data_IF_474867533807
#
_entry.id   IF_474867533807
#
_cell.length_a   1.000
_cell.length_b   1.000
_cell.length_c   1.000
_cell.angle_alpha   90.00
_cell.angle_beta   90.00
_cell.angle_gamma   90.00
#
_symmetry.space_group_name_H-M   'P 1'
#
loop_
_entity.id
_entity.type
_entity.pdbx_description
1 polymer ?
#
# COMPACT_ATOMS: atom_id res chain seq x y z
N UNK A 1 -14.82 -5.34 -22.28
CA UNK A 1 -14.72 -4.71 -21.31
C UNK A 1 -14.51 -3.04 -21.51
N UNK A 2 -15.12 -2.46 -21.74
CA UNK A 2 -15.14 -0.47 -21.69
C UNK A 2 -15.15 -0.39 -20.86
N UNK A 3 -13.91 0.39 -20.03
CA UNK A 3 -13.99 1.05 -18.82
C UNK A 3 -14.62 2.33 -19.08
N UNK A 4 -15.33 3.26 -17.88
CA UNK A 4 -16.22 4.56 -18.50
C UNK A 4 -16.00 5.21 -17.30
N UNK A 5 -14.82 5.54 -17.02
CA UNK A 5 -13.91 6.25 -15.92
C UNK A 5 -13.37 7.29 -16.60
N UNK A 6 -12.88 8.07 -15.37
CA UNK A 6 -12.73 9.79 -15.63
C UNK A 6 -10.90 9.86 -16.04
N UNK A 7 -10.89 9.01 -17.25
CA UNK A 7 -9.90 9.07 -17.95
C UNK A 7 -9.21 9.96 -19.27
N UNK A 8 -8.53 11.00 -18.91
CA UNK A 8 -8.04 11.50 -20.46
C UNK A 8 -6.56 10.90 -20.12
N UNK A 9 -6.40 10.11 -21.35
CA UNK A 9 -4.82 9.83 -21.42
C UNK A 9 -4.66 10.24 -23.21
N UNK A 10 -3.28 10.74 -23.17
CA UNK A 10 -3.04 11.25 -24.72
C UNK A 10 -2.68 9.94 -25.40
N UNK A 11 -3.17 10.53 -26.60
CA UNK A 11 -3.32 9.38 -27.14
C UNK A 11 -2.13 7.89 -27.79
N UNK A 12 -2.48 6.73 -27.90
CA UNK A 12 -1.88 5.65 -28.99
C UNK A 12 -2.95 4.32 -28.93
N UNK A 13 -4.63 5.08 -28.83
CA UNK A 13 -5.11 3.67 -28.90
C UNK A 13 -6.61 4.30 -28.93
N UNK A 14 -7.04 5.27 -30.13
CA UNK A 14 -7.84 6.03 -30.38
C UNK A 14 -9.19 5.91 -29.94
N UNK A 15 -9.90 4.27 -30.81
CA UNK A 15 -11.04 3.97 -30.76
C UNK A 15 -12.14 3.79 -29.18
N UNK A 16 -11.58 3.96 -27.92
CA UNK A 16 -12.10 3.46 -27.09
C UNK A 16 -11.63 4.19 -25.57
N UNK A 17 -11.86 5.55 -25.95
CA UNK A 17 -11.75 6.55 -25.03
C UNK A 17 -12.83 7.31 -25.49
N UNK A 18 -13.51 8.23 -24.56
CA UNK A 18 -14.75 8.61 -24.56
C UNK A 18 -15.00 9.90 -23.86
N UNK A 19 -15.44 11.03 -24.02
CA UNK A 19 -15.73 12.13 -22.78
C UNK A 19 -16.05 11.82 -21.78
N UNK A 20 -15.16 11.82 -20.70
CA UNK A 20 -16.07 11.99 -19.34
C UNK A 20 -16.75 12.76 -18.58
N UNK A 21 -17.19 13.83 -19.17
CA UNK A 21 -17.26 15.41 -18.68
C UNK A 21 -19.07 15.58 -18.99
N UNK A 22 -19.43 15.11 -19.92
CA UNK A 22 -20.69 15.15 -20.57
C UNK A 22 -20.94 13.91 -21.47
N UNK A 23 -22.61 13.50 -21.46
CA UNK A 23 -23.19 12.88 -21.79
C UNK A 23 -22.69 11.93 -23.35
N UNK A 24 -21.89 12.76 -24.14
CA UNK A 24 -21.37 12.24 -25.32
C UNK A 24 -21.03 10.84 -25.74
N UNK A 25 -20.34 10.27 -24.40
CA UNK A 25 -20.08 9.11 -24.06
C UNK A 25 -20.80 7.86 -24.38
N UNK A 26 -22.29 8.24 -24.31
CA UNK A 26 -23.15 7.52 -24.87
C UNK A 26 -23.63 6.96 -26.15
N UNK A 27 -23.55 7.96 -27.20
CA UNK A 27 -24.27 8.04 -28.44
C UNK A 27 -23.13 7.24 -29.59
N UNK A 28 -21.80 8.06 -28.55
CA UNK A 28 -20.49 7.20 -29.02
C UNK A 28 -20.11 5.76 -28.99
N UNK A 29 -20.00 5.40 -27.62
CA UNK A 29 -20.02 3.60 -26.84
C UNK A 29 -20.73 3.04 -28.04
N UNK A 30 -22.54 3.48 -27.29
CA UNK A 30 -23.26 2.30 -28.74
C UNK A 30 -23.04 2.47 -29.93
N UNK A 31 -22.67 3.58 -31.10
CA UNK A 31 -21.92 3.27 -31.79
C UNK A 31 -20.97 2.24 -32.10
N UNK A 32 -19.85 2.80 -31.29
CA UNK A 32 -18.60 1.44 -31.23
C UNK A 32 -18.84 0.48 -31.15
N UNK A 33 -19.73 -0.14 -30.05
CA UNK A 33 -20.52 -1.27 -29.80
C UNK A 33 -21.62 -1.99 -31.00
N UNK A 34 -21.84 -1.31 -32.28
CA UNK A 34 -22.40 -1.50 -32.95
C UNK A 34 -23.85 -1.96 -32.52
N UNK A 35 -24.51 -0.86 -31.31
CA UNK A 35 -25.84 -0.96 -30.52
C UNK A 35 -26.22 -2.20 -29.70
N UNK A 36 -24.83 -2.40 -29.52
CA UNK A 36 -24.67 -3.56 -27.79
C UNK A 36 -24.85 -2.74 -27.10
N UNK A 37 -24.03 -2.23 -26.58
CA UNK A 37 -23.84 -1.92 -25.56
C UNK A 37 -22.61 -2.45 -24.24
N UNK A 38 -22.24 -2.30 -23.42
CA UNK A 38 -21.19 -3.36 -23.10
C UNK A 38 -21.81 -4.37 -21.86
N UNK A 39 -21.08 -5.25 -21.44
CA UNK A 39 -21.23 -6.21 -20.62
C UNK A 39 -21.18 -6.18 -19.19
N UNK A 40 -20.08 -5.26 -19.00
CA UNK A 40 -19.57 -4.80 -17.16
C UNK A 40 -19.33 -3.25 -17.43
N UNK A 41 -20.03 -2.07 -17.06
CA UNK A 41 -19.59 -0.86 -16.74
C UNK A 41 -19.07 -0.83 -14.98
N UNK A 42 -18.13 -0.18 -14.93
CA UNK A 42 -17.76 0.30 -13.56
C UNK A 42 -17.73 1.88 -13.75
N UNK A 43 -18.92 2.52 -12.71
CA UNK A 43 -19.17 3.67 -12.90
C UNK A 43 -18.46 4.35 -11.32
N UNK A 44 -18.34 5.61 -11.77
CA UNK A 44 -17.64 6.84 -10.81
C UNK A 44 -18.23 8.26 -11.07
N UNK A 45 -19.12 7.94 -12.05
CA UNK A 45 -19.87 9.13 -12.54
C UNK A 45 -21.21 9.67 -11.78
N UNK A 46 -21.90 10.57 -11.69
CA UNK A 46 -23.08 10.79 -10.61
C UNK A 46 -24.21 11.58 -11.69
N UNK A 47 -25.65 11.75 -10.75
CA UNK A 47 -26.61 12.37 -11.71
C UNK A 47 -26.42 11.53 -13.12
N UNK A 48 -27.47 12.71 -14.34
CA UNK A 48 -27.48 12.45 -15.10
C UNK A 48 -26.16 11.27 -16.40
N UNK A 49 -25.27 11.92 -15.93
CA UNK A 49 -24.00 11.01 -16.16
C UNK A 49 -24.14 9.60 -15.57
N UNK A 50 -24.46 9.18 -14.16
CA UNK A 50 -24.60 7.91 -14.16
C UNK A 50 -25.71 7.25 -14.93
N UNK A 51 -26.60 8.11 -15.34
CA UNK A 51 -28.08 7.78 -16.16
C UNK A 51 -27.32 7.37 -17.27
N UNK A 52 -26.55 8.31 -18.03
CA UNK A 52 -25.89 7.67 -19.17
C UNK A 52 -25.17 6.55 -19.37
N UNK A 53 -24.34 6.34 -17.89
CA UNK A 53 -23.52 5.19 -18.05
C UNK A 53 -24.69 3.98 -18.07
N UNK A 54 -25.80 4.18 -17.16
CA UNK A 54 -27.06 2.94 -17.09
C UNK A 54 -27.53 2.58 -18.51
N UNK A 55 -27.98 3.60 -19.24
CA UNK A 55 -27.90 3.24 -20.62
C UNK A 55 -27.66 3.04 -21.49
N UNK A 56 -25.54 2.55 -21.11
CA UNK A 56 -24.65 1.99 -22.22
C UNK A 56 -24.88 0.19 -21.92
N UNK A 57 -25.35 -0.24 -20.76
CA UNK A 57 -25.61 -1.62 -20.20
C UNK A 57 -26.19 -2.53 -21.32
N UNK A 58 -25.50 -3.16 -22.12
CA UNK A 58 -26.05 -4.35 -22.34
C UNK A 58 -27.34 -5.01 -22.01
N UNK A 59 -27.73 -6.00 -22.87
CA UNK A 59 -28.78 -7.13 -21.91
C UNK A 59 -28.24 -7.91 -21.40
N UNK A 60 -28.56 -8.10 -19.81
CA UNK A 60 -27.85 -9.10 -18.99
C UNK A 60 -26.52 -8.38 -18.57
N UNK A 61 -26.03 -7.50 -18.90
CA UNK A 61 -25.27 -6.21 -18.42
C UNK A 61 -25.25 -6.43 -16.96
N UNK A 62 -23.52 -5.78 -16.23
CA UNK A 62 -23.24 -5.54 -14.80
C UNK A 62 -23.10 -4.08 -14.62
N UNK A 63 -23.69 -3.24 -14.02
CA UNK A 63 -22.95 -2.04 -13.50
C UNK A 63 -22.46 -2.45 -12.22
N UNK A 64 -21.11 -1.48 -11.81
CA UNK A 64 -20.82 -1.43 -10.76
C UNK A 64 -20.59 -0.09 -10.35
N UNK A 65 -21.16 0.24 -9.37
CA UNK A 65 -20.85 1.54 -9.09
C UNK A 65 -19.98 2.12 -8.04
N UNK A 66 -18.87 2.38 -7.79
CA UNK A 66 -18.04 3.11 -6.95
C UNK A 66 -18.88 4.88 -5.90
N UNK A 67 -20.03 4.89 -6.65
CA UNK A 67 -19.71 6.53 -6.55
C UNK A 67 -21.11 6.49 -5.05
N UNK A 68 -20.68 7.43 -4.23
CA UNK A 68 -21.65 7.47 -3.33
C UNK A 68 -22.48 8.82 -3.45
N UNK A 69 -22.42 9.45 -4.10
CA UNK A 69 -22.96 10.94 -4.12
C UNK A 69 -24.40 11.13 -4.36
N UNK A 70 -25.16 9.40 -5.36
CA UNK A 70 -26.29 9.27 -5.84
C UNK A 70 -26.62 8.67 -4.69
N UNK A 71 -26.28 7.78 -4.05
CA UNK A 71 -26.58 7.12 -2.86
C UNK A 71 -26.81 7.36 -1.89
N UNK A 72 -26.29 8.51 -1.22
CA UNK A 72 -26.24 9.46 -0.09
C UNK A 72 -27.33 10.43 -0.42
N UNK A 73 -27.72 10.83 -1.75
CA UNK A 73 -28.60 12.05 -2.17
C UNK A 73 -30.09 11.46 -2.72
N UNK A 74 -30.04 10.01 -2.22
CA UNK A 74 -31.17 9.41 -2.66
C UNK A 74 -31.65 9.50 -4.05
N UNK A 75 -31.07 9.23 -5.08
CA UNK A 75 -31.29 8.84 -6.62
C UNK A 75 -31.51 7.76 -6.86
N UNK A 76 -32.69 8.78 -7.78
CA UNK A 76 -33.62 7.52 -8.31
C UNK A 76 -33.22 6.80 -9.57
N UNK A 77 -33.12 5.22 -9.63
CA UNK A 77 -32.55 4.83 -10.41
C UNK A 77 -34.26 3.82 -11.31
N UNK A 78 -33.99 4.26 -12.89
CA UNK A 78 -35.41 3.89 -13.52
C UNK A 78 -35.64 2.68 -13.19
N UNK A 79 -36.39 1.70 -13.60
CA UNK A 79 -36.82 0.30 -13.74
C UNK A 79 -36.84 -0.28 -14.55
N UNK A 80 -37.05 0.66 -15.63
CA UNK A 80 -37.47 0.41 -17.21
C UNK A 80 -35.89 -0.79 -17.75
N UNK A 81 -34.62 -0.26 -17.75
CA UNK A 81 -33.64 -1.29 -17.87
C UNK A 81 -33.47 -2.40 -17.14
N UNK A 82 -33.90 -3.08 -16.46
CA UNK A 82 -33.70 -3.97 -15.44
C UNK A 82 -34.65 -5.74 -16.44
N UNK A 83 -35.63 -4.70 -17.13
CA UNK A 83 -36.56 -5.67 -18.23
C UNK A 83 -35.78 -6.53 -18.79
N UNK A 84 -34.75 -5.91 -19.40
CA UNK A 84 -33.62 -6.84 -20.07
C UNK A 84 -32.44 -7.21 -19.44
N UNK A 85 -33.11 -7.79 -17.95
CA UNK A 85 -31.87 -8.63 -16.94
C UNK A 85 -30.86 -7.75 -16.41
N UNK A 86 -30.93 -6.94 -16.49
CA UNK A 86 -29.65 -6.12 -15.95
C UNK A 86 -29.51 -5.84 -14.51
N UNK A 87 -28.69 -6.14 -14.21
CA UNK A 87 -27.81 -6.04 -13.23
C UNK A 87 -27.08 -4.38 -12.38
N UNK A 88 -27.59 -4.28 -10.76
CA UNK A 88 -26.92 -2.78 -10.49
C UNK A 88 -25.94 -3.33 -9.27
N UNK A 89 -24.91 -3.38 -9.10
CA UNK A 89 -24.38 -3.13 -8.21
C UNK A 89 -23.69 -2.11 -7.58
N UNK A 90 -24.24 -1.52 -5.96
CA UNK A 90 -23.64 -0.80 -5.32
C UNK A 90 -22.35 -0.85 -4.26
N UNK A 91 -20.94 -0.77 -4.90
CA UNK A 91 -19.97 -1.29 -4.00
C UNK A 91 -19.18 0.16 -3.24
N UNK A 92 -19.52 -0.49 -2.15
CA UNK A 92 -18.34 0.22 -0.75
C UNK A 92 -17.67 -0.88 -0.23
N UNK A 93 -16.21 -0.54 -0.58
CA UNK A 93 -15.58 -1.10 0.23
C UNK A 93 -15.24 -0.94 1.41
N UNK A 94 -15.19 0.21 1.77
CA UNK A 94 -15.60 0.90 3.35
C UNK A 94 -16.35 -0.21 4.32
N UNK A 95 -17.50 -0.58 4.02
CA UNK A 95 -18.60 -1.05 4.13
C UNK A 95 -17.88 -2.61 4.38
N UNK A 96 -17.58 -3.32 3.65
CA UNK A 96 -16.34 -4.69 3.40
C UNK A 96 -15.61 -4.46 4.36
N UNK A 97 -14.85 -3.36 4.28
CA UNK A 97 -13.95 -3.55 5.51
C UNK A 97 -14.00 -3.40 6.93
N UNK A 98 -15.17 -3.01 7.30
CA UNK A 98 -15.65 -2.92 8.32
C UNK A 98 -17.22 -3.90 8.70
N UNK A 99 -17.74 -5.00 7.68
CA UNK A 99 -18.79 -5.84 8.36
C UNK A 99 -17.95 -6.76 7.65
N UNK A 100 -17.72 -7.21 6.56
CA UNK A 100 -16.82 -8.14 6.12
C UNK A 100 -14.88 -8.32 5.65
N UNK A 101 -14.61 -8.43 6.53
CA UNK A 101 -12.94 -8.66 6.46
C UNK A 101 -12.06 -9.64 6.03
N UNK A 102 -12.99 -10.90 6.07
CA UNK A 102 -12.46 -12.28 5.76
C UNK A 102 -13.23 -11.82 4.29
N UNK A 103 -13.47 -11.39 3.04
CA UNK A 103 -13.78 -10.96 2.15
C UNK A 103 -12.49 -9.82 1.80
N UNK A 104 -12.48 -8.97 2.80
CA UNK A 104 -11.44 -8.41 2.09
C UNK A 104 -9.57 -9.09 1.76
N UNK A 105 -9.80 -9.13 3.04
CA UNK A 105 -8.54 -10.03 2.99
C UNK A 105 -8.21 -11.31 1.99
N UNK A 106 -9.26 -12.00 1.22
CA UNK A 106 -8.97 -13.02 -0.01
C UNK A 106 -9.05 -11.92 -0.74
N UNK A 107 -9.57 -10.80 -0.78
CA UNK A 107 -9.57 -10.36 -1.96
C UNK A 107 -8.21 -9.23 -2.16
N UNK A 108 -7.85 -9.32 -1.32
CA UNK A 108 -6.18 -8.19 -0.94
C UNK A 108 -5.03 -10.13 -1.46
N UNK A 109 -5.12 -10.99 -0.94
CA UNK A 109 -4.61 -11.55 -0.84
C UNK A 109 -4.51 -12.05 -2.68
N UNK A 110 -5.29 -11.97 -3.52
CA UNK A 110 -5.32 -12.02 -4.74
C UNK A 110 -4.86 -11.26 -5.71
N UNK A 111 -5.37 -10.28 -5.43
CA UNK A 111 -4.56 -8.64 -5.73
C UNK A 111 -2.81 -8.60 -5.69
N UNK A 112 -2.44 -8.92 -4.72
CA UNK A 112 -1.00 -9.16 -4.66
C UNK A 112 -0.74 -10.37 -5.53
N UNK A 113 -1.61 -11.41 -5.48
CA UNK A 113 -0.70 -12.47 -6.21
C UNK A 113 -1.05 -11.70 -7.68
N UNK A 114 -2.00 -10.83 -8.31
CA UNK A 114 -1.77 -10.20 -9.72
C UNK A 114 -0.57 -8.81 -9.58
N UNK A 115 -0.34 -8.76 -7.96
CA UNK A 115 1.03 -7.65 -9.07
C UNK A 115 2.34 -8.30 -8.46
N UNK A 116 2.67 -9.48 -7.75
CA UNK A 116 3.61 -10.48 -8.31
C UNK A 116 3.98 -11.09 -9.27
N UNK A 117 2.79 -11.18 -10.41
CA UNK A 117 3.02 -11.42 -11.48
C UNK A 117 3.17 -10.96 -12.36
N UNK A 118 2.97 -9.71 -12.41
CA UNK A 118 3.19 -8.20 -12.97
C UNK A 118 1.74 -7.73 -13.66
N UNK A 119 0.21 -8.75 -13.37
CA UNK A 119 -0.93 -8.15 -13.77
C UNK A 119 -1.22 -7.10 -13.58
N UNK A 120 -0.87 -7.02 -12.28
CA UNK A 120 -1.52 -5.61 -12.07
C UNK A 120 -0.03 -4.77 -11.16
N UNK A 121 0.49 -3.33 -12.40
CA UNK A 121 1.56 -3.05 -12.05
C UNK A 121 0.99 -1.75 -11.57
N UNK A 122 2.49 -0.82 -10.21
CA UNK A 122 1.76 0.44 -10.01
C UNK A 122 1.41 1.56 -11.01
N UNK A 123 0.38 2.53 -10.45
CA UNK A 123 -0.03 3.73 -11.31
C UNK A 123 0.98 4.64 -11.61
N UNK A 124 0.83 4.82 -12.80
CA UNK A 124 1.80 5.75 -13.56
C UNK A 124 0.97 6.97 -13.83
N UNK A 125 1.69 8.27 -14.03
CA UNK A 125 2.51 8.34 -13.08
C UNK A 125 2.71 9.05 -11.56
N UNK A 126 3.32 8.53 -10.66
CA UNK A 126 3.53 8.77 -9.24
C UNK A 126 4.03 10.31 -9.54
N UNK A 127 3.03 11.41 -8.34
CA UNK A 127 3.57 12.68 -8.53
C UNK A 127 4.57 12.55 -7.23
N UNK A 128 5.31 13.03 -6.52
CA UNK A 128 5.78 13.41 -5.17
C UNK A 128 5.49 14.87 -4.47
N UNK A 129 5.34 15.10 -3.58
CA UNK A 129 5.16 16.45 -2.86
C UNK A 129 5.89 16.18 -1.52
N UNK A 130 6.09 17.31 -1.12
CA UNK A 130 6.33 17.96 0.21
C UNK A 130 5.36 17.87 1.25
N UNK A 131 5.23 17.84 2.40
CA UNK A 131 3.96 17.69 3.03
C UNK A 131 3.42 19.01 3.14
N UNK A 132 4.21 20.36 3.02
CA UNK A 132 4.29 21.81 3.22
C UNK A 132 3.13 21.96 1.68
N UNK A 133 3.29 21.27 0.35
CA UNK A 133 2.06 21.57 -0.35
C UNK A 133 1.51 20.72 -0.51
N UNK A 134 0.52 20.11 1.27
CA UNK A 134 -0.62 19.65 1.03
C UNK A 134 -2.13 20.27 0.64
N UNK A 135 -1.98 21.46 0.93
CA UNK A 135 -2.82 22.21 0.27
C UNK A 135 -3.07 22.25 -0.93
N UNK A 136 -1.91 22.41 -1.82
CA UNK A 136 -1.97 22.81 -3.09
C UNK A 136 -2.56 21.44 -4.15
N UNK A 137 -1.75 19.96 -3.42
CA UNK A 137 -2.12 18.70 -3.75
C UNK A 137 -3.47 18.26 -3.71
N UNK A 138 -4.70 18.79 -2.70
CA UNK A 138 -5.37 18.51 -2.46
C UNK A 138 -6.58 19.46 -3.48
N UNK A 139 -5.54 20.53 -3.47
CA UNK A 139 -6.63 21.94 -4.17
C UNK A 139 -6.65 21.10 -5.58
N UNK A 140 -5.57 20.46 -6.16
CA UNK A 140 -4.62 20.03 -7.31
C UNK A 140 -5.97 18.70 -7.52
N UNK A 141 -6.34 17.90 -6.64
CA UNK A 141 -6.90 16.78 -6.60
C UNK A 141 -8.22 17.01 -6.82
N UNK A 142 -8.72 18.36 -6.50
CA UNK A 142 -10.06 18.64 -6.54
C UNK A 142 -10.60 19.15 -7.92
N UNK A 143 -9.31 19.69 -8.41
CA UNK A 143 -9.74 20.23 -9.76
C UNK A 143 -9.56 19.23 -11.01
N UNK A 144 -9.94 17.87 -10.16
CA UNK A 144 -9.98 16.48 -11.49
C UNK A 144 -8.52 16.47 -12.45
N UNK A 145 -7.64 17.29 -12.56
CA UNK A 145 -6.69 17.47 -13.69
C UNK A 145 -5.33 16.38 -13.57
N UNK A 146 -5.44 16.09 -12.32
CA UNK A 146 -4.21 14.84 -11.66
C UNK A 146 -4.28 13.47 -12.91
N UNK A 147 -3.52 12.97 -12.98
CA UNK A 147 -3.49 11.77 -13.82
C UNK A 147 -2.08 11.25 -12.82
N UNK A 148 -2.80 10.05 -12.48
CA UNK A 148 -1.73 8.85 -11.62
C UNK A 148 -2.04 9.19 -10.42
N UNK A 149 -1.14 8.77 -9.42
CA UNK A 149 -0.91 9.30 -8.28
C UNK A 149 -0.35 10.00 -7.42
N UNK A 150 -1.10 10.99 -6.72
CA UNK A 150 -0.34 11.78 -5.62
C UNK A 150 0.53 11.47 -4.40
N UNK A 151 1.57 11.22 -3.98
CA UNK A 151 2.12 10.71 -2.69
C UNK A 151 3.05 11.80 -1.96
N UNK A 152 2.47 12.07 -0.88
CA UNK A 152 3.23 13.09 -0.09
C UNK A 152 4.29 12.86 1.00
N UNK A 153 5.62 12.96 0.87
CA UNK A 153 6.92 12.49 1.45
C UNK A 153 7.16 13.87 2.31
N UNK A 154 6.95 13.76 3.60
CA UNK A 154 6.76 14.63 4.51
C UNK A 154 8.50 14.82 5.35
N UNK A 155 9.17 14.06 5.56
CA UNK A 155 9.77 14.55 7.08
C UNK A 155 10.95 15.02 6.28
N UNK A 156 12.23 15.68 5.43
CA UNK A 156 13.41 15.85 5.47
C UNK A 156 14.36 15.17 5.43
N UNK A 157 14.27 13.82 5.44
CA UNK A 157 15.10 13.07 5.64
C UNK A 157 15.95 12.93 3.98
N UNK A 158 17.28 13.21 3.57
CA UNK A 158 17.39 13.34 2.15
C UNK A 158 18.90 11.54 2.68
N UNK A 159 19.28 11.56 3.52
CA UNK A 159 20.73 10.14 3.29
C UNK A 159 20.04 8.98 4.69
N UNK A 160 20.38 8.08 3.93
CA UNK A 160 19.64 6.56 4.19
C UNK A 160 20.73 6.00 3.84
N UNK A 161 20.67 4.50 4.89
CA UNK A 161 21.39 3.70 5.35
C UNK A 161 20.57 2.63 5.34
N UNK A 162 20.77 1.05 4.30
CA UNK A 162 19.79 0.18 4.18
C UNK A 162 21.13 -1.20 4.78
N UNK A 163 21.14 -1.55 6.36
CA UNK A 163 21.24 -2.95 6.51
C UNK A 163 20.22 -4.15 6.02
N UNK A 164 20.54 -4.89 5.30
CA UNK A 164 20.34 -6.18 4.82
C UNK A 164 21.39 -7.18 4.37
N UNK A 165 21.04 -8.46 4.57
CA UNK A 165 21.35 -9.81 4.69
C UNK A 165 22.06 -9.76 3.32
N UNK A 166 21.11 -9.40 2.44
CA UNK A 166 21.10 -9.58 0.38
C UNK A 166 21.80 -8.02 -0.06
N UNK A 167 22.06 -6.96 0.65
CA UNK A 167 22.49 -5.47 0.48
C UNK A 167 23.82 -5.55 -0.41
N UNK A 168 23.30 -4.73 -1.80
CA UNK A 168 24.49 -5.21 -2.70
C UNK A 168 24.42 -6.24 -3.81
N UNK A 169 23.69 -7.40 -3.94
CA UNK A 169 23.77 -8.26 -4.64
C UNK A 169 22.65 -8.23 -5.74
N UNK A 170 21.35 -7.65 -5.24
CA UNK A 170 20.30 -7.72 -5.89
C UNK A 170 20.12 -6.52 -7.63
N UNK A 171 18.92 -6.36 -8.47
CA UNK A 171 19.23 -5.61 -9.61
C UNK A 171 18.21 -4.59 -9.08
N UNK A 172 16.99 -4.94 -7.89
CA UNK A 172 16.58 -4.07 -6.76
C UNK A 172 16.78 -2.91 -6.30
N UNK A 173 18.15 -3.10 -5.69
CA UNK A 173 19.09 -2.31 -5.00
C UNK A 173 19.33 -1.10 -5.47
N UNK A 174 19.57 -1.37 -7.39
CA UNK A 174 20.31 -0.45 -7.93
C UNK A 174 19.10 0.74 -8.31
N UNK A 175 17.93 -0.24 -8.47
CA UNK A 175 16.35 0.54 -8.93
C UNK A 175 16.02 1.41 -7.30
N UNK A 176 16.12 1.23 -6.49
CA UNK A 176 15.86 1.69 -5.02
C UNK A 176 17.04 2.94 -4.74
N UNK A 177 17.81 3.10 -5.24
CA UNK A 177 19.10 4.30 -5.05
C UNK A 177 18.78 5.04 -6.28
N UNK A 178 18.52 4.40 -7.46
CA UNK A 178 17.95 5.51 -8.53
C UNK A 178 16.63 6.60 -8.34
N UNK A 179 15.60 5.50 -7.88
CA UNK A 179 14.13 6.34 -7.14
C UNK A 179 14.62 7.10 -6.13
N UNK A 180 15.56 6.71 -5.06
CA UNK A 180 15.68 7.74 -3.97
C UNK A 180 16.48 9.22 -4.79
N UNK A 181 17.76 9.13 -5.67
CA UNK A 181 18.48 9.86 -6.50
C UNK A 181 17.33 10.53 -7.33
N UNK A 182 15.69 10.01 -7.87
CA UNK A 182 15.20 11.28 -8.54
C UNK A 182 14.63 11.77 -7.41
N UNK A 183 14.42 11.55 -6.08
CA UNK A 183 13.49 11.74 -4.68
C UNK A 183 14.30 12.84 -4.43
N UNK A 184 16.06 13.20 -4.81
CA UNK A 184 16.95 14.25 -4.18
C UNK A 184 17.86 13.69 -2.62
N UNK A 185 17.22 12.33 -2.69
CA UNK A 185 18.00 11.71 -1.70
C UNK A 185 18.73 10.76 -2.16
N UNK A 186 19.85 10.14 -1.21
CA UNK A 186 21.05 9.39 -1.28
C UNK A 186 21.32 7.65 -0.27
N UNK A 187 20.85 6.90 -0.70
CA UNK A 187 21.29 5.41 -0.10
C UNK A 187 22.60 4.60 -0.10
N UNK A 188 22.74 4.22 1.22
CA UNK A 188 24.46 3.68 0.86
C UNK A 188 23.14 2.19 1.46
N UNK A 189 23.79 1.21 0.89
CA UNK A 189 23.06 -0.17 0.90
C UNK A 189 24.57 -0.94 1.77
N UNK A 190 24.59 -1.46 2.60
CA UNK A 190 25.47 -2.33 3.45
C UNK A 190 24.80 -3.65 3.42
N UNK A 191 25.78 -4.54 3.40
CA UNK A 191 25.48 -6.18 3.27
C UNK A 191 25.84 -6.58 4.63
N UNK A 192 25.05 -6.96 5.77
CA UNK A 192 25.07 -7.62 6.99
C UNK A 192 23.70 -7.67 7.87
N UNK A 193 23.50 -8.08 8.71
CA UNK A 193 22.78 -9.01 9.60
C UNK A 193 22.69 -7.75 10.96
N UNK A 194 21.52 -7.01 10.99
CA UNK A 194 21.24 -6.67 12.34
C UNK A 194 21.43 -7.46 13.92
N UNK A 195 20.98 -8.93 13.51
CA UNK A 195 21.31 -9.65 14.30
C UNK A 195 22.62 -9.79 15.44
N UNK A 196 23.62 -9.34 13.98
CA UNK A 196 25.02 -9.76 14.19
C UNK A 196 25.87 -8.38 14.49
N UNK A 197 26.69 -7.80 15.99
CA UNK A 197 26.62 -6.73 16.54
C UNK A 197 27.75 -6.08 15.56
N UNK A 198 28.72 -7.08 15.33
CA UNK A 198 29.73 -6.62 14.60
C UNK A 198 29.12 -6.35 12.86
N UNK A 199 28.25 -6.66 12.68
CA UNK A 199 27.73 -5.96 11.14
C UNK A 199 27.05 -4.20 11.56
N UNK A 200 26.16 -4.32 12.42
CA UNK A 200 25.76 -2.64 12.74
C UNK A 200 26.90 -2.00 12.97
N UNK A 201 28.10 -2.68 13.39
CA UNK A 201 29.22 -1.60 14.32
C UNK A 201 29.85 -1.08 13.10
N UNK A 202 29.83 -2.20 11.64
CA UNK A 202 30.49 -1.90 10.43
C UNK A 202 29.47 -0.83 9.87
N UNK A 203 28.37 -0.75 9.78
CA UNK A 203 27.68 -0.22 9.07
C UNK A 203 27.68 1.55 9.89
N UNK A 204 27.77 1.68 11.18
CA UNK A 204 27.72 2.90 11.78
C UNK A 204 29.09 3.74 11.47
N UNK A 205 30.43 2.35 11.40
CA UNK A 205 31.56 3.33 11.06
C UNK A 205 31.69 3.13 9.43
N UNK A 206 30.66 2.97 8.59
CA UNK A 206 31.01 2.96 7.28
C UNK A 206 29.77 4.23 6.87
N UNK A 207 29.20 5.04 7.91
CA UNK A 207 28.21 5.95 7.64
C UNK A 207 29.03 7.19 7.53
N UNK A 208 28.45 7.73 6.67
CA UNK A 208 29.26 9.15 6.13
C UNK A 208 28.45 10.28 6.72
N UNK A 209 27.78 10.13 7.51
CA UNK A 209 27.01 11.62 8.17
C UNK A 209 26.50 10.78 9.56
N UNK A 210 26.41 11.45 10.92
CA UNK A 210 25.58 11.12 11.69
C UNK A 210 24.75 10.29 11.39
N UNK A 211 23.95 8.94 12.55
CA UNK A 211 22.99 8.68 12.54
C UNK A 211 22.26 9.66 13.36
N UNK A 212 21.17 9.96 12.96
CA UNK A 212 20.04 10.82 13.90
C UNK A 212 18.78 10.19 14.23
N UNK A 213 18.93 8.97 13.98
CA UNK A 213 17.10 8.10 14.03
C UNK A 213 17.63 6.56 13.13
N UNK A 214 16.40 5.61 13.95
CA UNK A 214 16.54 4.05 13.39
C UNK A 214 14.63 3.84 13.23
N UNK A 215 15.44 3.04 11.85
CA UNK A 215 13.77 2.62 11.74
C UNK A 215 14.10 0.82 11.48
N UNK A 216 13.44 0.00 12.45
CA UNK A 216 13.86 -1.20 12.46
C UNK A 216 12.85 -1.84 12.36
N UNK A 217 13.16 -2.04 10.90
CA UNK A 217 11.80 -3.27 9.93
C UNK A 217 12.59 -4.33 9.85
N UNK A 218 13.92 -4.83 10.73
CA UNK A 218 13.96 -6.44 9.83
C UNK A 218 13.34 -7.57 10.40
N UNK A 219 12.64 -8.39 9.27
CA UNK A 219 11.78 -9.14 10.03
C UNK A 219 11.64 -10.74 8.94
N UNK A 220 11.69 -11.82 9.71
CA UNK A 220 11.54 -13.20 8.89
C UNK A 220 10.07 -13.71 9.44
N UNK A 221 9.44 -13.97 8.06
CA UNK A 221 7.90 -14.68 8.77
C UNK A 221 8.33 -16.68 8.60
N UNK A 222 8.37 -16.98 9.42
CA UNK A 222 8.19 -18.39 9.63
C UNK A 222 6.35 -19.03 10.12
N UNK A 223 5.08 -18.99 9.48
CA UNK A 223 3.66 -19.36 9.53
C UNK A 223 4.29 -20.62 9.84
N UNK A 224 3.82 -21.15 10.84
CA UNK A 224 3.76 -23.08 11.52
C UNK A 224 2.67 -22.73 13.02
N UNK A 225 1.95 -23.74 12.75
CA UNK A 225 1.03 -24.09 13.98
C UNK A 225 2.27 -24.51 15.14
N UNK A 226 2.04 -23.70 16.13
CA UNK A 226 2.66 -24.20 17.56
C UNK A 226 3.13 -25.71 17.57
N UNK A 227 2.76 -26.34 17.13
CA UNK A 227 3.04 -28.51 17.46
C UNK A 227 3.92 -29.07 16.02
N UNK A 228 3.66 -27.75 15.09
CA UNK A 228 4.58 -28.02 13.90
C UNK A 228 5.75 -27.60 13.86
N UNK A 229 6.12 -26.99 14.48
CA UNK A 229 7.45 -25.51 14.56
C UNK A 229 8.76 -26.03 15.03
N UNK A 230 9.73 -25.82 14.01
CA UNK A 230 11.04 -26.50 14.82
C UNK A 230 11.45 -25.07 15.26
N UNK A 231 12.78 -25.27 16.38
CA UNK A 231 13.19 -24.66 16.60
C UNK A 231 14.02 -23.48 16.18
N UNK A 232 14.80 -24.08 15.23
CA UNK A 232 15.68 -23.58 14.28
C UNK A 232 14.41 -22.34 13.27
N UNK A 233 13.07 -22.54 12.90
CA UNK A 233 12.39 -21.66 11.91
C UNK A 233 12.01 -21.04 13.42
N UNK A 234 12.05 -21.14 14.49
CA UNK A 234 11.64 -20.32 15.74
C UNK A 234 12.55 -19.04 15.71
N UNK A 235 13.58 -19.66 16.06
CA UNK A 235 14.86 -19.17 15.94
C UNK A 235 14.64 -17.87 14.85
N UNK A 236 14.62 -18.44 13.79
CA UNK A 236 14.89 -17.44 12.36
C UNK A 236 13.99 -16.70 12.70
N UNK A 237 12.39 -16.42 12.80
CA UNK A 237 11.31 -15.59 13.22
C UNK A 237 11.79 -14.38 14.14
N UNK A 238 11.66 -14.76 15.39
CA UNK A 238 12.57 -13.84 16.30
C UNK A 238 13.14 -13.00 16.34
N UNK A 239 14.58 -13.72 16.04
CA UNK A 239 16.03 -13.29 16.13
C UNK A 239 15.94 -12.12 15.22
N UNK A 240 15.28 -11.45 14.46
CA UNK A 240 15.32 -10.21 13.69
C UNK A 240 14.72 -9.41 14.43
N UNK A 241 13.91 -9.28 15.27
CA UNK A 241 13.17 -8.11 16.00
C UNK A 241 13.91 -8.21 17.36
N UNK A 242 14.16 -9.12 17.70
CA UNK A 242 14.65 -9.68 19.28
C UNK A 242 15.98 -9.11 19.47
N UNK A 243 16.86 -10.00 18.78
CA UNK A 243 17.96 -9.87 19.02
C UNK A 243 18.65 -8.55 17.89
N UNK A 244 18.11 -8.24 16.77
CA UNK A 244 18.07 -7.19 15.96
C UNK A 244 18.22 -5.78 16.62
N UNK A 245 17.05 -5.56 17.28
CA UNK A 245 16.49 -4.68 18.01
C UNK A 245 17.96 -4.52 18.99
N UNK A 246 18.24 -5.70 20.06
CA UNK A 246 18.94 -5.58 20.76
C UNK A 246 20.20 -5.05 20.54
N UNK A 247 20.63 -5.41 19.54
CA UNK A 247 22.06 -5.03 18.58
C UNK A 247 21.76 -3.64 18.70
N UNK A 248 21.00 -3.09 18.04
CA UNK A 248 20.83 -1.85 17.71
C UNK A 248 20.88 -0.84 18.96
N UNK A 249 20.30 -1.58 20.10
CA UNK A 249 20.29 -0.80 21.57
C UNK A 249 21.30 -0.33 21.47
N UNK A 250 22.00 -1.67 22.33
CA UNK A 250 23.70 -1.96 22.13
C UNK A 250 24.13 -0.50 21.96
N UNK A 251 24.64 -0.77 20.48
CA UNK A 251 25.24 0.10 19.06
C UNK A 251 24.95 1.68 19.69
N UNK A 252 23.50 1.73 20.34
CA UNK A 252 23.58 3.38 20.50
C UNK A 252 22.87 3.50 21.52
N UNK A 253 23.62 2.94 22.75
CA UNK A 253 22.93 3.38 24.09
C UNK A 253 23.49 4.52 24.52
N UNK A 254 24.81 5.31 23.85
CA UNK A 254 25.79 6.31 24.66
C UNK A 254 24.95 7.40 23.59
N UNK A 255 24.49 6.98 22.53
CA UNK A 255 24.89 8.00 21.40
C UNK A 255 23.11 8.81 21.09
N UNK A 256 22.82 10.23 21.44
CA UNK A 256 21.70 10.79 21.16
C UNK A 256 21.53 10.74 19.55
N UNK A 257 20.04 9.86 19.44
CA UNK A 257 19.69 9.54 18.24
C UNK A 257 18.36 10.82 18.93
N UNK A 258 17.63 11.46 17.63
CA UNK A 258 16.29 11.94 17.37
C UNK A 258 14.88 10.91 17.58
N UNK A 259 15.29 9.51 16.72
CA UNK A 259 13.93 8.64 17.04
C UNK A 259 14.32 7.23 16.87
N UNK A 260 13.44 6.36 17.94
CA UNK A 260 14.13 5.30 17.68
C UNK A 260 12.58 4.05 17.35
N UNK A 261 12.33 3.51 15.94
CA UNK A 261 11.04 3.35 16.17
C UNK A 261 10.91 1.71 15.43
N UNK A 262 10.41 1.41 16.17
CA UNK A 262 10.58 -0.46 16.34
C UNK A 262 8.32 -0.49 15.47
N UNK A 263 9.17 -1.42 14.01
CA UNK A 263 7.90 -2.02 13.28
C UNK A 263 7.31 -2.95 13.91
N UNK A 264 6.33 -3.05 14.76
CA UNK A 264 5.78 -3.98 15.48
C UNK A 264 4.30 -4.49 14.67
N UNK A 265 3.19 -5.04 15.41
CA UNK A 265 2.19 -5.93 14.25
C UNK A 265 1.05 -5.79 15.22
N UNK A 266 -0.05 -5.89 14.87
CA UNK A 266 -1.14 -5.61 15.46
C UNK A 266 -1.46 -7.29 16.23
N UNK A 267 -0.88 -8.17 15.46
CA UNK A 267 -0.36 -9.48 15.40
C UNK A 267 -0.07 -9.63 17.28
N UNK A 268 0.68 -8.92 17.50
CA UNK A 268 0.99 -8.58 18.72
C UNK A 268 0.41 -8.60 20.12
N UNK A 269 -0.26 -7.65 19.73
CA UNK A 269 -1.06 -7.33 21.05
C UNK A 269 -2.98 -8.39 21.04
N UNK A 270 -3.35 -9.06 20.26
CA UNK A 270 -4.75 -9.63 19.67
C UNK A 270 -4.32 -11.36 19.44
N UNK A 271 -3.18 -11.57 19.07
CA UNK A 271 -2.62 -12.93 18.19
C UNK A 271 -3.05 -13.26 16.97
N UNK A 272 -2.75 -14.22 16.62
CA UNK A 272 -3.00 -14.93 15.50
C UNK A 272 -3.03 -16.13 15.17
N UNK A 273 -3.48 -16.84 14.52
CA UNK A 273 -3.67 -18.33 14.51
C UNK A 273 -2.41 -18.76 13.25
N UNK A 274 -1.35 -19.66 13.98
CA UNK A 274 -0.16 -20.09 12.82
C UNK A 274 0.82 -18.94 13.16
N UNK A 275 0.63 -18.08 14.15
CA UNK A 275 1.94 -16.71 13.73
C UNK A 275 2.44 -16.24 15.19
N UNK A 276 2.71 -17.44 15.76
CA UNK A 276 3.09 -17.36 17.73
C UNK A 276 4.41 -17.08 18.08
N UNK A 277 5.43 -17.03 17.25
CA UNK A 277 6.68 -16.58 16.76
C UNK A 277 6.37 -14.61 16.63
N UNK A 278 5.59 -15.11 15.23
CA UNK A 278 5.53 -13.59 14.94
C UNK A 278 5.12 -12.55 16.17
N UNK A 279 3.80 -13.30 16.49
CA UNK A 279 3.10 -12.09 17.48
C UNK A 279 4.28 -11.94 18.85
N UNK A 280 4.74 -13.30 19.15
CA UNK A 280 5.68 -13.10 20.48
C UNK A 280 7.19 -12.05 20.25
N UNK A 281 7.53 -12.02 19.19
CA UNK A 281 8.30 -11.07 18.49
C UNK A 281 8.40 -9.56 18.84
N UNK A 282 6.82 -9.64 18.36
CA UNK A 282 6.05 -8.21 18.18
C UNK A 282 5.73 -7.37 19.80
N UNK A 283 5.47 -8.43 20.64
CA UNK A 283 5.30 -8.52 22.07
C UNK A 283 6.41 -7.80 22.49
N UNK A 284 7.63 -8.38 22.34
CA UNK A 284 8.73 -8.14 22.76
C UNK A 284 9.12 -6.65 22.66
N UNK A 285 8.73 -6.39 21.11
CA UNK A 285 9.08 -4.47 20.60
C UNK A 285 8.20 -3.79 21.65
N UNK A 286 7.48 -4.47 22.26
CA UNK A 286 5.98 -3.04 22.91
C UNK A 286 7.52 -3.14 24.34
N UNK A 287 6.89 -4.65 24.78
CA UNK A 287 7.97 -4.27 26.30
C UNK A 287 9.05 -3.33 26.36
N UNK A 288 9.86 -3.42 25.05
CA UNK A 288 11.28 -2.94 24.72
C UNK A 288 11.20 -1.69 24.53
N UNK A 289 10.13 -0.90 24.52
CA UNK A 289 10.02 0.46 23.98
C UNK A 289 9.98 1.26 25.54
N UNK A 290 9.07 0.43 26.38
CA UNK A 290 9.13 0.56 27.99
C UNK A 290 10.31 0.23 28.20
N UNK A 291 10.86 -0.95 28.34
CA UNK A 291 12.08 -0.65 28.55
C UNK A 291 13.39 0.53 28.17
N UNK A 292 12.93 0.88 26.88
CA UNK A 292 13.89 2.24 26.81
C UNK A 292 13.81 3.24 27.57
N UNK A 293 12.28 4.02 27.39
CA UNK A 293 11.94 4.42 28.63
C UNK A 293 12.29 4.74 29.60
N UNK A 294 12.18 3.84 30.29
CA UNK A 294 12.60 3.29 31.84
C UNK A 294 14.16 3.81 31.96
N UNK A 295 15.15 3.41 30.86
CA UNK A 295 16.50 4.44 30.92
C UNK A 295 16.56 5.66 30.58
N UNK A 296 15.23 6.44 30.13
CA UNK A 296 15.39 8.19 29.53
C UNK A 296 15.93 7.64 28.03
N UNK A 297 15.61 6.67 27.47
CA UNK A 297 16.42 6.48 26.16
C UNK A 297 14.81 6.88 25.07
N UNK A 298 15.32 7.19 23.97
CA UNK A 298 14.00 7.54 22.85
C UNK A 298 13.59 5.79 22.34
N UNK A 299 12.50 5.44 21.81
CA UNK A 299 11.60 4.38 21.31
C UNK A 299 10.54 5.03 21.00
N UNK A 300 9.98 4.05 20.11
CA UNK A 300 8.39 4.62 19.83
C UNK A 300 7.84 2.77 19.19
N UNK A 301 6.82 2.49 19.41
CA UNK A 301 6.55 1.52 18.75
C UNK A 301 5.36 1.54 17.04
N UNK A 302 5.46 0.95 16.45
CA UNK A 302 4.63 0.90 15.51
C UNK A 302 3.37 -0.19 15.29
N UNK A 303 2.50 -0.46 15.57
CA UNK A 303 1.77 -2.06 15.51
C UNK A 303 1.05 -1.98 14.17
N UNK A 304 1.92 -2.21 12.91
CA UNK A 304 1.12 -2.37 11.76
C UNK A 304 0.11 -2.95 11.58
N UNK A 305 -0.61 -2.74 11.06
CA UNK A 305 -1.44 -3.77 10.27
C UNK A 305 -1.39 -4.22 9.08
N UNK A 306 -1.76 -4.81 8.21
CA UNK A 306 -1.40 -5.69 6.89
C UNK A 306 -0.94 -3.62 6.04
N UNK A 307 0.47 -3.99 5.33
CA UNK A 307 0.97 -3.32 4.23
C UNK A 307 0.72 -3.79 3.30
N UNK A 308 0.51 -3.21 1.87
CA UNK A 308 0.19 -3.55 0.76
C UNK A 308 0.98 -3.31 0.17
N UNK A 309 1.88 -2.30 -0.22
CA UNK A 309 2.56 -1.97 -1.52
C UNK A 309 3.36 -2.50 -1.29
N UNK A 310 4.50 -2.90 -0.28
CA UNK A 310 6.25 -3.37 0.00
C UNK A 310 5.89 -4.24 0.86
N UNK A 311 5.04 -4.59 1.56
CA UNK A 311 4.66 -5.42 2.70
C UNK A 311 4.91 -6.93 2.49
N UNK A 312 5.60 -7.74 3.40
CA UNK A 312 5.48 -9.07 3.14
C UNK A 312 3.93 -9.78 3.30
N UNK A 313 3.17 -9.89 2.85
CA UNK A 313 1.96 -10.51 3.02
C UNK A 313 2.49 -11.72 2.41
N UNK A 314 2.17 -12.62 2.99
CA UNK A 314 2.07 -14.36 2.60
C UNK A 314 0.82 -15.06 2.43
#
# INVERSE_FOLDING_TARGET
MGIVDNYIGDGNGLGRIFNSRNSSFLPEIMREANGYGLDVVLNSLSGDLLHASWKCLAEFGKMLENGKRDFIGQGQLPMDPFEANRTFYGVDLTLYVDRRPLVINSLLERAMEWCSQGAIQPIKPVKYFEAHQAEDVLRGMQSGQHIGKLVMVDHGARKFIYLSRSGGKGKDDAALVDELREARCTAQIIAGSVVNKADVQKAIAQAKYPIAGILQMSMVLKDASFPNMTYEEWQDAILPKIQGTWSLHEAFASQSLDFFVLFSSFAGLIGHWGQATYASANTFLDAFAQFRHSKGLLASVLDISIIGDVGWVS
#
